data_IF_611884117807
#
_entry.id   IF_611884117807
#
_cell.length_a   1.000
_cell.length_b   1.000
_cell.length_c   1.000
_cell.angle_alpha   90.00
_cell.angle_beta   90.00
_cell.angle_gamma   90.00
#
_symmetry.space_group_name_H-M   'P 1'
#
loop_
_entity.id
_entity.type
_entity.pdbx_description
1 polymer ?
#
# COMPACT_ATOMS: atom_id res chain seq x y z
N UNK A 1 2.63 3.11 -7.21
CA UNK A 1 2.59 4.38 -6.58
C UNK A 1 1.58 5.53 -7.34
N UNK A 2 0.48 5.51 -6.08
CA UNK A 2 -0.78 6.56 -6.67
C UNK A 2 -0.44 7.32 -5.54
N UNK A 3 0.02 9.11 -6.26
CA UNK A 3 0.06 10.61 -5.78
C UNK A 3 -1.39 11.48 -5.64
N UNK A 4 -1.79 11.90 -5.04
CA UNK A 4 -2.74 12.56 -4.98
C UNK A 4 -2.57 14.43 -5.22
N UNK A 5 -3.43 15.09 -6.01
CA UNK A 5 -2.78 16.59 -5.93
C UNK A 5 -2.62 17.37 -4.64
N UNK A 6 -3.31 16.27 -3.42
CA UNK A 6 -2.66 17.03 -2.16
C UNK A 6 -1.08 16.99 -1.30
N UNK A 7 -0.72 16.03 -2.48
CA UNK A 7 0.53 15.60 -1.64
C UNK A 7 0.56 14.21 -1.19
N UNK A 8 -0.57 14.04 -0.82
CA UNK A 8 -0.39 12.40 -0.01
C UNK A 8 0.00 11.53 -1.58
N UNK A 9 0.33 10.06 -0.37
CA UNK A 9 0.28 9.53 -1.74
C UNK A 9 -0.05 7.67 -0.99
N UNK A 10 -0.18 6.92 -1.45
CA UNK A 10 -0.49 5.72 -1.46
C UNK A 10 0.63 4.21 -2.15
N UNK A 11 1.18 3.44 -1.45
CA UNK A 11 1.50 2.56 -1.48
C UNK A 11 1.15 1.42 -2.45
N UNK A 12 0.90 0.81 -3.63
CA UNK A 12 -0.14 -0.10 -4.29
C UNK A 12 0.94 -1.13 -4.70
N UNK A 13 0.11 -2.50 -4.56
CA UNK A 13 0.78 -3.42 -5.57
C UNK A 13 -0.90 -4.50 -5.98
N UNK A 14 -0.39 -4.70 -7.38
CA UNK A 14 -1.66 -5.77 -7.84
C UNK A 14 -1.02 -6.70 -7.70
N UNK A 15 -1.99 -7.72 -7.35
CA UNK A 15 -2.19 -9.29 -7.39
C UNK A 15 -3.15 -9.76 -8.02
N UNK A 16 -3.41 -10.65 -9.13
CA UNK A 16 -4.57 -11.34 -9.47
C UNK A 16 -5.18 -12.68 -9.22
N UNK A 17 -4.39 -13.23 -8.00
CA UNK A 17 -4.66 -14.70 -7.63
C UNK A 17 -4.96 -14.18 -6.34
N UNK A 18 -5.88 -14.72 -5.43
CA UNK A 18 -5.69 -14.59 -4.21
C UNK A 18 -4.55 -15.10 -3.06
N UNK A 19 -4.02 -16.03 -3.66
CA UNK A 19 -3.43 -16.61 -3.01
C UNK A 19 -2.00 -15.16 -2.55
N UNK A 20 -2.08 -14.23 -3.66
CA UNK A 20 -0.58 -13.56 -3.90
C UNK A 20 -0.83 -12.04 -2.64
N UNK A 21 -2.33 -12.43 -2.08
CA UNK A 21 -2.72 -11.15 -1.29
C UNK A 21 -2.20 -10.66 0.19
N UNK A 22 -1.50 -12.28 0.46
CA UNK A 22 -0.96 -11.64 1.78
C UNK A 22 0.83 -11.51 1.54
N UNK A 23 1.46 -11.62 0.09
CA UNK A 23 2.63 -11.68 0.18
C UNK A 23 2.54 -10.06 -0.43
N UNK A 24 1.45 -9.46 -1.23
CA UNK A 24 1.29 -8.20 -1.52
C UNK A 24 1.06 -7.20 -0.31
N UNK A 25 0.79 -7.51 0.74
CA UNK A 25 0.18 -6.69 2.01
C UNK A 25 1.33 -7.01 2.78
N UNK A 26 2.62 -7.98 3.09
CA UNK A 26 3.68 -8.05 3.70
C UNK A 26 4.47 -7.27 3.11
N UNK A 27 4.73 -7.16 1.68
CA UNK A 27 5.54 -6.49 0.80
C UNK A 27 5.49 -4.87 1.43
N UNK A 28 4.14 -4.51 1.23
CA UNK A 28 3.61 -3.27 1.60
C UNK A 28 4.30 -2.54 2.76
N UNK A 29 3.55 -3.68 4.01
CA UNK A 29 4.18 -3.31 5.34
C UNK A 29 5.79 -3.15 5.35
N UNK A 30 6.65 -4.29 4.62
CA UNK A 30 8.03 -4.17 4.64
C UNK A 30 8.90 -3.05 3.80
N UNK A 31 8.08 -2.52 3.14
CA UNK A 31 8.51 -1.37 2.32
C UNK A 31 8.21 0.12 3.50
N UNK A 32 7.27 -0.02 4.08
CA UNK A 32 6.43 0.88 5.18
C UNK A 32 7.75 1.12 6.07
N UNK A 33 8.04 -0.15 6.44
CA UNK A 33 8.85 0.00 7.81
C UNK A 33 10.37 0.36 7.62
N UNK A 34 10.69 -0.08 6.35
CA UNK A 34 12.11 0.38 5.45
C UNK A 34 11.81 2.13 5.79
N UNK A 35 10.90 2.78 4.82
CA UNK A 35 11.45 4.26 5.22
C UNK A 35 10.91 4.54 6.67
N UNK A 36 10.11 4.52 7.68
CA UNK A 36 10.31 4.91 9.01
C UNK A 36 11.90 4.34 9.44
N UNK A 37 12.42 3.03 9.05
CA UNK A 37 13.78 3.10 9.79
C UNK A 37 14.51 3.91 8.77
N UNK A 38 14.77 3.86 7.08
CA UNK A 38 15.41 4.95 6.95
C UNK A 38 15.84 6.39 7.25
N UNK A 39 14.10 7.15 7.63
CA UNK A 39 14.27 8.33 8.18
C UNK A 39 14.22 8.76 9.47
N UNK A 40 14.68 7.68 10.51
CA UNK A 40 15.32 7.89 11.48
C UNK A 40 16.88 7.97 12.08
N UNK A 41 17.45 8.30 10.70
CA UNK A 41 18.81 8.60 10.13
C UNK A 41 18.63 9.71 8.89
N UNK A 42 18.04 9.37 8.44
CA UNK A 42 17.89 11.35 7.34
C UNK A 42 17.60 12.46 7.73
N UNK A 43 17.92 13.20 8.05
CA UNK A 43 17.10 14.29 8.96
C UNK A 43 17.34 15.41 7.89
N UNK A 44 17.70 15.31 6.62
CA UNK A 44 17.76 16.53 5.58
C UNK A 44 16.65 16.66 4.96
N UNK A 45 16.39 15.31 4.28
CA UNK A 45 15.30 14.96 3.26
C UNK A 45 14.86 13.20 3.92
N UNK A 46 13.98 13.67 4.87
CA UNK A 46 13.32 12.09 4.98
C UNK A 46 12.41 11.85 3.83
N UNK A 47 11.89 10.77 3.75
CA UNK A 47 10.93 9.97 2.88
C UNK A 47 9.93 10.18 3.84
N UNK A 48 8.61 10.86 3.28
CA UNK A 48 7.58 10.92 3.79
C UNK A 48 6.53 9.70 3.86
N UNK A 49 5.86 9.24 5.33
CA UNK A 49 5.50 8.29 5.53
C UNK A 49 4.15 7.70 4.16
N UNK A 50 4.12 6.80 3.67
CA UNK A 50 3.01 6.18 2.81
C UNK A 50 1.33 6.96 3.40
N UNK A 51 0.10 7.41 3.01
CA UNK A 51 -0.94 7.55 3.50
C UNK A 51 -1.85 6.56 3.49
N UNK A 52 -1.34 5.43 2.70
CA UNK A 52 -2.40 4.59 2.21
C UNK A 52 -1.42 3.30 1.80
N UNK A 53 -1.86 2.03 2.03
CA UNK A 53 -1.32 1.00 1.36
C UNK A 53 -2.73 -0.05 0.85
N UNK A 54 -2.22 -0.61 -0.32
CA UNK A 54 -3.27 -1.07 -1.30
C UNK A 54 -3.21 -2.19 -1.67
N UNK A 55 -3.51 -3.21 -1.74
CA UNK A 55 -3.13 -4.30 -2.45
C UNK A 55 -4.61 -4.11 -3.96
N UNK A 56 -4.38 -3.88 -4.71
CA UNK A 56 -5.35 -4.71 -5.84
C UNK A 56 -5.33 -5.69 -6.41
N UNK A 57 -6.50 -6.50 -6.43
CA UNK A 57 -6.89 -7.62 -6.50
C UNK A 57 -8.06 -7.67 -7.84
N UNK A 58 -7.62 -9.15 -8.07
CA UNK A 58 -8.92 -9.93 -9.19
C UNK A 58 -10.15 -10.47 -8.22
N UNK A 59 -9.43 -10.66 -6.92
CA UNK A 59 -10.81 -11.28 -6.16
C UNK A 59 -12.10 -10.21 -5.60
N UNK A 60 -13.42 -10.82 -4.91
CA UNK A 60 -14.60 -10.35 -5.07
C UNK A 60 -14.82 -9.65 -3.57
N UNK A 61 -13.96 -9.48 -3.30
CA UNK A 61 -14.33 -8.52 -1.30
C UNK A 61 -13.70 -7.66 -1.59
N UNK A 62 -13.78 -6.66 -1.23
CA UNK A 62 -13.01 -5.31 -0.53
C UNK A 62 -12.79 -5.45 0.45
N UNK A 63 -11.90 -5.22 1.62
CA UNK A 63 -11.73 -5.00 3.43
C UNK A 63 -10.52 -4.32 4.19
N UNK A 64 -10.12 -4.34 4.71
CA UNK A 64 -9.14 -3.71 5.63
C UNK A 64 -8.38 -4.82 6.17
N UNK A 65 -7.30 -4.67 6.35
CA UNK A 65 -6.33 -5.85 7.35
C UNK A 65 -6.19 -5.53 8.26
N UNK A 66 -6.16 -5.81 9.39
CA UNK A 66 -5.40 -5.95 10.81
C UNK A 66 -3.89 -4.69 10.71
N UNK A 67 -3.21 -5.05 10.00
CA UNK A 67 -2.24 -4.19 9.58
C UNK A 67 -2.09 -3.30 8.56
N UNK A 68 -2.95 -2.94 8.36
CA UNK A 68 -3.87 -1.20 7.62
C UNK A 68 -3.54 -1.21 6.57
N UNK A 69 -3.68 -2.37 5.37
CA UNK A 69 -3.22 -2.27 4.64
C UNK A 69 -4.59 -2.50 4.03
N UNK A 70 -5.00 -2.10 2.50
CA UNK A 70 -6.50 -1.87 2.13
C UNK A 70 -6.68 -2.96 1.02
N UNK A 71 -7.42 -4.35 1.30
CA UNK A 71 -7.47 -5.03 -0.20
C UNK A 71 -8.56 -4.52 -0.94
N UNK A 72 -7.97 -4.27 -2.36
CA UNK A 72 -9.59 -3.29 -3.14
C UNK A 72 -9.55 -4.31 -4.58
N UNK A 73 -10.85 -4.91 -4.63
CA UNK A 73 -10.64 -4.81 -5.99
C UNK A 73 -11.05 -4.26 -7.15
N UNK A 74 -10.47 -4.85 -8.34
CA UNK A 74 -10.30 -4.37 -9.67
C UNK A 74 -11.72 -3.58 -10.14
N UNK A 75 -12.62 -4.82 -9.75
CA UNK A 75 -14.47 -4.50 -9.80
C UNK A 75 -14.66 -2.91 -8.91
N UNK A 76 -13.89 -2.73 -7.87
CA UNK A 76 -14.02 -1.53 -7.37
C UNK A 76 -13.54 0.01 -7.90
N UNK A 77 -13.05 0.00 -8.71
CA UNK A 77 -12.33 0.73 -9.33
C UNK A 77 -12.74 1.43 -11.20
N UNK A 78 -14.33 0.85 -11.13
CA UNK A 78 -15.05 1.44 -12.24
C UNK A 78 -15.56 3.11 -12.05
N UNK A 79 -15.13 3.44 -12.67
CA UNK A 79 -15.57 5.41 -12.76
C UNK A 79 -14.50 6.16 -12.50
#
# INVERSE_FOLDING_TARGET
MLHLGDGRYALIECKLGSKEIEDGANHLVQLHKLIVEHNKTEEQMPIREPDLKIVLTGGQYGYTRNDGVHVIPLACLRD
#
